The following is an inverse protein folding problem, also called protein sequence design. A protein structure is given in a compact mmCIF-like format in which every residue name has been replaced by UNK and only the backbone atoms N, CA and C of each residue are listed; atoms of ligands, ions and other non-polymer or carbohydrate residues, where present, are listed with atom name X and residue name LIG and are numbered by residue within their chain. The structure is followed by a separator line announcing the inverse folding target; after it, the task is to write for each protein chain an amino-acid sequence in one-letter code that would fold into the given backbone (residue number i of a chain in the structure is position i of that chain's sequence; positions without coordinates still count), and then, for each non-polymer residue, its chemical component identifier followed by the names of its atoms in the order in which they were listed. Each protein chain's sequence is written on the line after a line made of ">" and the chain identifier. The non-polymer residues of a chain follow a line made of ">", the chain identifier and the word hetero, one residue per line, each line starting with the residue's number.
data_IF_823011023974
#
_entry.id   IF_823011023974
#
_cell.length_a   1.000
_cell.length_b   1.000
_cell.length_c   1.000
_cell.angle_alpha   90.00
_cell.angle_beta   90.00
_cell.angle_gamma   90.00
#
_symmetry.space_group_name_H-M   'P 1'
#
loop_
_entity.id
_entity.type
_entity.pdbx_description
1 polymer ?
#
# COMPACT_ATOMS: atom_id res chain seq x y z
N UNK A 1 -11.46 -1.59 -59.92
CA UNK A 1 -10.88 -2.59 -59.37
C UNK A 1 -10.68 -3.31 -58.10
N UNK A 2 -10.81 -4.56 -58.41
CA UNK A 2 -11.46 -5.57 -57.58
C UNK A 2 -10.09 -6.03 -56.58
N UNK A 3 -10.30 -5.31 -55.27
CA UNK A 3 -9.02 -5.34 -54.36
C UNK A 3 -9.36 -7.58 -54.01
N UNK A 4 -7.97 -7.93 -54.20
CA UNK A 4 -8.09 -9.26 -53.84
C UNK A 4 -8.09 -9.35 -52.56
N UNK A 5 -8.25 -9.98 -51.64
CA UNK A 5 -8.26 -10.67 -50.36
C UNK A 5 -7.17 -10.84 -49.66
N UNK A 6 -6.59 -9.89 -48.73
CA UNK A 6 -5.12 -10.22 -48.03
C UNK A 6 -5.38 -11.85 -47.53
N UNK A 7 -4.35 -12.59 -47.75
CA UNK A 7 -4.47 -13.74 -47.27
C UNK A 7 -4.11 -13.98 -45.83
N UNK A 8 -5.12 -14.88 -45.21
CA UNK A 8 -5.88 -15.12 -43.95
C UNK A 8 -3.79 -15.45 -43.29
N UNK A 9 -3.32 -14.43 -42.36
CA UNK A 9 -2.36 -14.81 -41.67
C UNK A 9 -2.38 -15.76 -41.12
N UNK A 10 -2.02 -17.28 -40.50
CA UNK A 10 -1.80 -18.18 -39.85
C UNK A 10 -1.26 -17.61 -38.58
N UNK A 11 -2.33 -17.23 -37.38
CA UNK A 11 -1.34 -17.11 -36.43
C UNK A 11 -1.20 -18.42 -35.90
N UNK A 12 0.13 -17.81 -35.21
CA UNK A 12 0.64 -19.20 -34.01
C UNK A 12 0.44 -19.50 -32.88
N UNK A 13 0.47 -20.68 -32.55
CA UNK A 13 -0.70 -20.85 -30.93
C UNK A 13 0.30 -20.26 -30.09
N UNK A 14 1.37 -19.83 -30.07
CA UNK A 14 2.22 -18.75 -29.12
C UNK A 14 1.83 -17.18 -29.34
N UNK A 15 1.34 -16.91 -30.34
CA UNK A 15 0.27 -15.73 -30.49
C UNK A 15 -0.48 -15.61 -30.01
N UNK A 16 -1.44 -16.67 -30.39
CA UNK A 16 -3.09 -16.67 -29.16
C UNK A 16 -3.18 -16.89 -28.06
N UNK A 17 -2.03 -17.43 -27.14
CA UNK A 17 -1.83 -17.96 -26.03
C UNK A 17 -1.14 -16.51 -25.19
N UNK A 18 -0.42 -16.05 -26.00
CA UNK A 18 0.09 -14.84 -25.32
C UNK A 18 -1.20 -13.37 -25.13
N UNK A 19 -2.25 -13.50 -26.25
CA UNK A 19 -2.99 -12.68 -26.50
C UNK A 19 -3.74 -12.87 -25.58
N UNK A 20 -4.19 -14.23 -25.09
CA UNK A 20 -5.36 -14.41 -24.15
C UNK A 20 -5.20 -14.75 -23.03
N UNK A 21 -4.08 -14.40 -22.33
CA UNK A 21 -3.11 -14.06 -21.01
C UNK A 21 -3.36 -12.26 -20.93
N UNK A 22 -3.18 -11.62 -22.14
CA UNK A 22 -3.32 -10.10 -21.81
C UNK A 22 -4.36 -9.54 -22.11
N UNK A 23 -5.70 -10.30 -22.44
CA UNK A 23 -6.80 -10.41 -22.76
C UNK A 23 -7.72 -10.77 -21.12
N UNK A 24 -6.79 -11.62 -20.37
CA UNK A 24 -7.32 -11.74 -19.38
C UNK A 24 -6.99 -10.94 -17.83
N UNK A 25 -7.96 -9.67 -17.59
CA UNK A 25 -8.13 -8.92 -16.57
C UNK A 25 -7.52 -9.54 -15.13
N UNK A 26 -7.33 -10.74 -14.63
CA UNK A 26 -7.58 -11.11 -13.26
C UNK A 26 -5.98 -11.55 -13.27
N UNK A 27 -5.40 -12.04 -15.01
CA UNK A 27 -3.85 -12.54 -14.37
C UNK A 27 -2.98 -10.94 -14.52
N UNK A 28 -3.44 -9.67 -15.26
CA UNK A 28 -3.12 -8.65 -15.35
C UNK A 28 -2.94 -8.50 -13.85
N UNK A 29 -3.92 -8.19 -13.33
CA UNK A 29 -4.34 -7.57 -11.76
C UNK A 29 -3.04 -8.36 -10.72
N UNK A 30 -3.56 -9.82 -10.81
CA UNK A 30 -2.05 -10.95 -9.84
C UNK A 30 -0.69 -10.69 -10.69
N UNK A 31 -0.74 -10.01 -11.54
CA UNK A 31 0.84 -10.07 -12.07
C UNK A 31 0.99 -8.10 -11.67
N UNK A 32 0.44 -7.88 -11.64
CA UNK A 32 0.53 -5.92 -10.58
C UNK A 32 0.78 -6.35 -9.26
N UNK A 33 0.01 -6.67 -8.53
CA UNK A 33 0.05 -7.04 -7.34
C UNK A 33 1.08 -8.08 -6.52
N UNK A 34 1.62 -9.44 -7.75
CA UNK A 34 3.06 -9.61 -7.44
C UNK A 34 3.95 -8.79 -7.58
N UNK A 35 4.10 -8.03 -8.66
CA UNK A 35 5.18 -7.69 -9.02
C UNK A 35 5.08 -6.52 -7.63
N UNK A 36 4.02 -5.84 -7.04
CA UNK A 36 4.27 -4.92 -5.72
C UNK A 36 4.88 -5.76 -5.00
N UNK A 37 4.18 -6.68 -4.66
CA UNK A 37 4.66 -7.58 -3.43
C UNK A 37 5.85 -7.69 -3.18
N UNK A 38 6.43 -8.24 -4.65
CA UNK A 38 7.69 -8.59 -4.12
C UNK A 38 8.77 -7.42 -4.10
N UNK A 39 8.37 -6.59 -5.23
CA UNK A 39 9.19 -5.25 -4.69
C UNK A 39 9.40 -5.18 -3.10
N UNK A 40 8.50 -5.16 -2.37
CA UNK A 40 8.63 -4.45 -1.09
C UNK A 40 8.78 -6.01 -0.02
N UNK A 41 8.91 -6.93 -1.07
CA UNK A 41 9.18 -8.43 0.25
C UNK A 41 10.89 -8.21 0.85
N UNK A 42 11.83 -7.28 0.32
CA UNK A 42 12.85 -7.20 1.22
C UNK A 42 12.69 -6.23 2.47
N UNK A 43 11.40 -5.52 2.54
CA UNK A 43 11.23 -4.71 3.84
C UNK A 43 10.14 -5.28 4.78
N UNK A 44 10.03 -6.89 4.54
CA UNK A 44 9.14 -7.18 5.79
C UNK A 44 10.26 -7.45 7.09
N UNK A 45 11.17 -7.40 6.65
CA UNK A 45 12.03 -7.74 8.08
C UNK A 45 12.99 -6.53 8.09
N UNK A 46 12.53 -5.39 7.84
CA UNK A 46 13.46 -3.75 7.83
C UNK A 46 12.95 -3.29 9.40
N UNK A 47 13.79 -2.28 10.23
CA UNK A 47 13.92 -1.82 11.61
C UNK A 47 12.94 -0.88 11.45
N UNK A 48 12.48 0.01 12.47
CA UNK A 48 11.75 1.11 12.58
C UNK A 48 12.48 2.45 11.68
N UNK A 49 12.28 3.25 11.04
CA UNK A 49 12.28 4.43 10.49
C UNK A 49 12.10 5.58 10.86
N UNK A 50 12.55 6.81 10.41
CA UNK A 50 12.27 8.13 10.78
C UNK A 50 10.82 7.95 11.67
N UNK A 51 9.77 7.72 10.92
CA UNK A 51 8.16 8.22 11.17
C UNK A 51 8.05 7.36 11.89
N UNK A 52 8.37 5.76 12.09
CA UNK A 52 7.78 4.76 13.05
C UNK A 52 8.06 5.30 14.65
N UNK A 53 9.69 5.71 14.82
CA UNK A 53 10.19 6.15 15.88
C UNK A 53 9.00 7.17 16.76
N UNK A 54 8.36 8.12 16.17
CA UNK A 54 8.04 9.08 17.06
C UNK A 54 6.40 8.77 16.87
N UNK A 55 6.08 7.28 16.00
CA UNK A 55 4.44 7.09 16.01
C UNK A 55 4.36 5.54 17.04
N UNK A 56 5.24 5.02 16.67
CA UNK A 56 4.97 3.66 17.47
C UNK A 56 5.58 3.62 18.64
N UNK A 57 7.57 3.60 18.36
CA UNK A 57 8.21 3.35 19.55
C UNK A 57 8.37 4.58 20.91
N UNK A 58 8.35 5.98 20.59
CA UNK A 58 8.51 6.73 21.57
C UNK A 58 6.55 7.10 21.94
N UNK A 59 5.65 7.07 21.57
CA UNK A 59 4.65 7.73 21.41
C UNK A 59 3.76 6.99 22.80
N UNK A 60 3.69 7.61 23.69
CA UNK A 60 2.89 7.28 24.80
C UNK A 60 1.52 6.60 25.19
N UNK A 61 0.80 7.56 23.95
CA UNK A 61 -0.52 6.92 23.50
C UNK A 61 -0.19 5.35 22.80
N UNK A 62 0.74 5.37 21.99
CA UNK A 62 0.78 3.82 21.87
C UNK A 62 1.54 2.71 22.34
N UNK A 63 2.54 3.30 23.24
CA UNK A 63 3.30 2.49 25.15
C UNK A 63 2.58 2.15 25.80
N UNK A 64 1.30 2.59 25.75
CA UNK A 64 0.27 2.58 27.33
C UNK A 64 0.60 3.51 28.10
N UNK A 65 1.67 4.76 28.44
CA UNK A 65 1.97 5.62 29.40
C UNK A 65 0.41 6.06 29.26
N UNK A 66 -0.04 6.71 28.00
CA UNK A 66 -1.45 7.73 28.36
C UNK A 66 -2.41 6.51 28.48
N UNK A 67 -3.63 7.17 29.08
CA UNK A 67 -4.61 6.70 29.12
C UNK A 67 -5.56 6.70 27.42
N UNK A 68 -5.92 5.56 26.97
CA UNK A 68 -6.77 5.07 25.92
C UNK A 68 -7.36 6.56 25.77
N UNK A 69 -8.17 7.01 26.12
CA UNK A 69 -8.89 8.87 25.98
C UNK A 69 -8.10 9.79 25.63
N UNK A 70 -7.03 9.66 25.57
CA UNK A 70 -5.76 10.75 25.05
C UNK A 70 -5.91 10.68 23.24
N UNK A 71 -5.82 9.12 22.94
CA UNK A 71 -5.95 8.62 21.74
C UNK A 71 -6.80 9.62 20.99
N UNK A 72 -8.04 10.12 21.59
CA UNK A 72 -8.69 10.76 20.58
C UNK A 72 -8.98 12.17 21.22
N UNK A 73 -7.72 12.69 21.95
CA UNK A 73 -7.54 14.16 21.98
C UNK A 73 -6.02 15.11 21.75
N UNK A 74 -4.97 13.19 21.02
CA UNK A 74 -3.95 13.73 20.37
C UNK A 74 -3.99 13.58 19.06
N UNK A 75 -2.71 14.24 18.39
CA UNK A 75 -2.49 14.03 17.27
C UNK A 75 -1.64 12.35 17.17
N UNK A 76 -1.41 12.38 15.56
CA UNK A 76 -0.63 10.84 14.81
C UNK A 76 0.62 10.51 15.92
N UNK A 77 1.13 11.92 15.75
CA UNK A 77 2.42 11.77 17.27
C UNK A 77 2.84 11.47 18.78
N UNK A 78 1.32 11.61 19.33
CA UNK A 78 0.92 11.59 20.77
C UNK A 78 1.26 13.16 21.06
N UNK A 79 1.07 13.84 20.25
CA UNK A 79 0.75 15.72 21.10
C UNK A 79 -0.34 16.12 21.03
N UNK A 80 -0.75 16.58 22.27
CA UNK A 80 -2.16 17.12 22.48
C UNK A 80 -2.37 18.13 20.95
N UNK A 81 -3.85 17.53 20.65
CA UNK A 81 -4.12 18.40 19.62
C UNK A 81 -4.31 19.95 19.78
N UNK A 82 -4.89 20.50 20.87
CA UNK A 82 -4.83 22.18 21.22
C UNK A 82 -3.42 22.48 20.76
N UNK A 83 -2.47 22.04 20.91
CA UNK A 83 -1.11 22.27 20.95
C UNK A 83 -0.46 23.08 19.60
N UNK A 84 -0.15 23.97 19.69
CA UNK A 84 0.17 25.07 17.81
C UNK A 84 1.73 23.86 17.99
N UNK A 85 2.39 23.25 18.23
CA UNK A 85 3.44 22.21 17.59
C UNK A 85 2.57 21.27 17.36
N UNK A 86 1.68 20.60 17.25
CA UNK A 86 1.10 19.73 17.06
C UNK A 86 1.07 19.81 15.31
N UNK A 87 0.83 18.71 14.53
CA UNK A 87 0.68 18.11 13.03
C UNK A 87 -0.47 18.06 12.72
N UNK A 88 -1.53 18.26 13.81
CA UNK A 88 -2.92 18.21 13.30
C UNK A 88 -3.23 16.79 12.76
N UNK A 89 -2.41 16.15 12.27
CA UNK A 89 -3.03 14.94 11.80
C UNK A 89 -3.40 14.06 12.95
N UNK A 90 -5.17 13.54 12.61
CA UNK A 90 -5.67 13.55 13.52
C UNK A 90 -6.05 11.83 13.02
N UNK A 91 -5.42 10.75 13.67
CA UNK A 91 -5.56 9.07 13.18
C UNK A 91 -5.77 8.26 14.10
N UNK A 92 -6.75 8.73 15.12
CA UNK A 92 -7.27 7.76 16.14
C UNK A 92 -7.15 6.25 16.12
N UNK A 93 -7.43 5.96 14.78
CA UNK A 93 -8.05 4.28 14.55
C UNK A 93 -6.73 3.64 14.16
N UNK A 94 -6.01 4.34 13.41
CA UNK A 94 -4.22 3.67 13.21
C UNK A 94 -3.79 3.65 14.52
N UNK A 95 -3.81 5.01 15.25
CA UNK A 95 -3.14 4.51 16.22
C UNK A 95 -3.36 3.80 17.33
N UNK A 96 -4.70 3.54 17.54
CA UNK A 96 -5.37 2.06 18.44
C UNK A 96 -4.83 0.58 17.57
N UNK A 97 -4.79 1.10 15.88
CA UNK A 97 -3.77 -0.49 15.70
C UNK A 97 -2.42 -0.70 16.00
N UNK A 98 -1.84 0.36 16.42
CA UNK A 98 -0.62 0.43 17.09
C UNK A 98 0.01 -0.19 18.59
N UNK A 99 -1.41 0.34 19.32
CA UNK A 99 -1.19 -0.28 21.11
C UNK A 99 -1.37 -1.24 20.81
#
# INVERSE_FOLDING_TARGET
>A
MRRRPLPSVREDSNTKYWRSICDNEWAIYALVASVGALTYSNSLHGEFVHDDIPAIVTNADVTGANPVVKIFKNDFWGTPMSDTGSHKSYRPLTTLTFR
#
